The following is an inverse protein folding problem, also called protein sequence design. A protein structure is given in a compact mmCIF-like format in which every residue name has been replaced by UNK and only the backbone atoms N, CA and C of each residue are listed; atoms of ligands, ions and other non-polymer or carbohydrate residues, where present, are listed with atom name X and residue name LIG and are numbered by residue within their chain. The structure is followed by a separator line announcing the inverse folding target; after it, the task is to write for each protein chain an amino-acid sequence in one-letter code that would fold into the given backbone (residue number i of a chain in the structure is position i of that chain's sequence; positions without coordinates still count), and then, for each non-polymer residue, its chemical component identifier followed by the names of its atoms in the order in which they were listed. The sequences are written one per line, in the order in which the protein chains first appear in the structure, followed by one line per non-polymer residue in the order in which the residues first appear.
data_IF_502339886949
#
_entry.id   IF_502339886949
#
_cell.length_a   1.000
_cell.length_b   1.000
_cell.length_c   1.000
_cell.angle_alpha   90.00
_cell.angle_beta   90.00
_cell.angle_gamma   90.00
#
_symmetry.space_group_name_H-M   'P 1'
#
loop_
_entity.id
_entity.type
_entity.pdbx_description
1 polymer ?
#
# COMPACT_ATOMS: atom_id res chain seq x y z
N UNK A 1 8.12 16.56 -28.49
CA UNK A 1 8.87 16.10 -27.58
C UNK A 1 8.81 16.63 -25.81
N UNK A 2 8.73 15.38 -25.31
CA UNK A 2 8.07 15.44 -23.95
C UNK A 2 8.97 16.37 -23.08
N UNK A 3 8.85 17.32 -22.18
CA UNK A 3 9.50 17.72 -20.99
C UNK A 3 9.90 17.31 -19.84
N UNK A 4 10.83 17.49 -19.60
CA UNK A 4 11.11 17.23 -18.15
C UNK A 4 10.01 17.07 -16.71
N UNK A 5 9.34 18.54 -17.20
CA UNK A 5 8.36 18.48 -16.07
C UNK A 5 6.78 17.83 -16.28
N UNK A 6 6.80 17.83 -17.81
CA UNK A 6 5.58 16.86 -18.14
C UNK A 6 5.63 15.46 -17.37
N UNK A 7 6.95 15.03 -17.76
CA UNK A 7 7.63 13.74 -16.91
C UNK A 7 7.37 13.44 -15.60
N UNK A 8 7.77 14.61 -14.75
CA UNK A 8 7.55 14.35 -13.44
C UNK A 8 6.13 14.73 -12.75
N UNK A 9 5.32 15.58 -13.59
CA UNK A 9 3.94 15.64 -13.46
C UNK A 9 3.44 14.42 -13.52
N UNK A 10 3.52 13.67 -14.47
CA UNK A 10 2.77 12.24 -14.98
C UNK A 10 3.37 11.47 -13.37
N UNK A 11 4.53 10.85 -13.01
CA UNK A 11 5.32 10.46 -12.51
C UNK A 11 4.53 10.71 -10.82
N UNK A 12 4.00 12.21 -10.97
CA UNK A 12 3.21 12.62 -9.24
C UNK A 12 2.06 12.42 -9.21
N UNK A 13 1.51 12.04 -10.60
CA UNK A 13 0.00 11.53 -10.84
C UNK A 13 -0.15 9.80 -10.66
N UNK A 14 1.00 9.16 -11.08
CA UNK A 14 1.36 7.77 -10.90
C UNK A 14 1.26 7.80 -9.72
N UNK A 15 2.12 7.70 -8.90
CA UNK A 15 2.20 8.25 -7.43
C UNK A 15 1.55 8.37 -6.33
N UNK A 16 0.22 9.11 -7.08
CA UNK A 16 -0.65 9.71 -6.20
C UNK A 16 -2.12 8.59 -6.75
N UNK A 17 -1.53 7.58 -7.60
CA UNK A 17 -2.49 6.63 -7.78
C UNK A 17 -2.40 5.47 -6.67
N UNK A 18 -0.99 5.56 -6.79
CA UNK A 18 -0.22 4.45 -5.35
C UNK A 18 -0.85 4.64 -4.24
N UNK A 19 -0.78 6.13 -3.80
CA UNK A 19 -1.16 6.45 -2.47
C UNK A 19 -2.54 6.39 -2.36
N UNK A 20 -3.16 6.42 -3.18
CA UNK A 20 -5.14 6.21 -3.11
C UNK A 20 -5.28 4.81 -2.83
N UNK A 21 -4.84 3.61 -3.22
CA UNK A 21 -4.33 2.44 -3.07
C UNK A 21 -4.27 2.16 -1.39
N UNK A 22 -3.15 2.80 -0.98
CA UNK A 22 -2.62 2.62 0.38
C UNK A 22 -3.54 3.29 1.32
N UNK A 23 -4.31 4.21 0.79
CA UNK A 23 -5.68 4.75 1.48
C UNK A 23 -6.68 3.93 1.68
N UNK A 24 -6.90 3.11 0.61
CA UNK A 24 -7.93 2.53 0.63
C UNK A 24 -7.45 1.23 1.68
N UNK A 25 -6.51 0.49 1.64
CA UNK A 25 -5.83 -0.74 2.39
C UNK A 25 -5.81 0.09 3.88
N UNK A 26 -5.59 1.50 4.05
CA UNK A 26 -6.05 1.81 5.98
C UNK A 26 -6.91 1.89 6.18
N UNK A 27 -8.01 1.97 4.50
CA UNK A 27 -9.97 2.46 5.41
C UNK A 27 -10.03 1.93 6.33
N UNK A 28 -11.40 1.97 6.91
CA UNK A 28 -12.23 1.50 7.77
C UNK A 28 -13.40 0.65 6.81
N UNK A 29 -12.98 0.26 5.61
CA UNK A 29 -13.87 0.06 4.56
C UNK A 29 -13.40 -1.56 4.11
N UNK A 30 -13.67 -2.70 5.03
CA UNK A 30 -12.57 -3.74 4.73
C UNK A 30 -12.55 -4.41 3.60
N UNK A 31 -13.82 -4.42 2.65
CA UNK A 31 -13.82 -4.88 1.63
C UNK A 31 -12.68 -4.38 0.53
N UNK A 32 -13.01 -2.74 0.67
CA UNK A 32 -11.28 -2.19 -0.18
C UNK A 32 -10.13 -2.40 0.07
N UNK A 33 -9.69 -3.22 1.53
CA UNK A 33 -8.10 -3.32 1.75
C UNK A 33 -7.32 -4.00 0.74
N UNK A 34 -7.95 -5.36 -0.14
CA UNK A 34 -7.02 -5.92 -0.83
C UNK A 34 -6.72 -5.58 -2.50
N UNK A 35 -8.33 -4.62 -2.53
CA UNK A 35 -7.93 -3.96 -3.82
C UNK A 35 -6.95 -2.67 -3.88
N UNK A 36 -7.33 -1.88 -2.14
CA UNK A 36 -6.15 -0.56 -2.27
C UNK A 36 -4.84 -1.66 -2.23
N UNK A 37 -4.47 -2.75 -1.92
CA UNK A 37 -2.84 -2.79 -1.45
C UNK A 37 -2.66 -3.67 -2.87
N UNK A 38 -3.75 -4.57 -3.94
CA UNK A 38 -3.32 -4.55 -5.28
C UNK A 38 -2.98 -3.46 -6.10
N UNK A 39 -3.91 -2.18 -6.11
CA UNK A 39 -3.68 -1.03 -6.58
C UNK A 39 -1.98 -0.15 -6.55
N UNK A 40 -1.63 -0.48 -4.92
CA UNK A 40 -0.51 0.45 -4.71
C UNK A 40 0.56 -0.46 -4.83
N UNK A 41 0.80 -1.88 -5.47
CA UNK A 41 1.50 -2.47 -5.92
C UNK A 41 1.90 -2.12 -7.30
N UNK A 42 1.02 -2.42 -7.94
CA UNK A 42 0.88 -2.29 -9.42
C UNK A 42 1.36 -0.73 -9.75
N UNK A 43 0.61 0.15 -9.09
CA UNK A 43 1.28 1.82 -9.84
C UNK A 43 2.20 1.84 -8.99
N UNK A 44 2.71 1.52 -7.77
CA UNK A 44 3.80 1.91 -7.29
C UNK A 44 4.87 1.85 -7.97
N UNK A 45 5.24 0.28 -8.66
CA UNK A 45 5.94 -0.01 -10.05
C UNK A 45 6.01 1.15 -10.87
N UNK A 46 4.80 0.98 -11.16
CA UNK A 46 4.89 1.96 -12.48
C UNK A 46 5.58 4.03 -12.02
N UNK A 47 5.28 4.05 -11.24
CA UNK A 47 6.10 5.46 -10.88
C UNK A 47 7.35 5.42 -11.05
N UNK A 48 8.61 4.34 -11.17
CA UNK A 48 9.82 4.08 -11.82
C UNK A 48 9.66 4.01 -13.03
N UNK A 49 8.44 3.06 -14.08
CA UNK A 49 8.69 3.13 -14.96
C UNK A 49 8.35 4.93 -15.39
N UNK A 50 7.70 5.54 -15.18
CA UNK A 50 7.04 6.95 -15.32
C UNK A 50 8.37 7.93 -15.12
N UNK A 51 8.93 7.64 -14.25
CA UNK A 51 10.29 8.56 -14.14
C UNK A 51 11.02 7.99 -15.12
N UNK A 52 11.09 7.27 -15.77
CA UNK A 52 12.58 6.65 -16.17
C UNK A 52 12.45 7.19 -17.47
N UNK A 53 11.14 7.56 -18.43
CA UNK A 53 10.94 8.70 -19.19
C UNK A 53 11.94 9.73 -19.30
N UNK A 54 12.48 10.09 -18.15
CA UNK A 54 13.54 11.35 -18.16
C UNK A 54 14.62 11.43 -18.83
N UNK A 55 14.95 9.89 -18.93
CA UNK A 55 16.17 9.57 -19.71
C UNK A 55 16.07 10.40 -21.34
N UNK A 56 14.15 10.17 -21.98
CA UNK A 56 14.82 11.03 -23.31
C UNK A 56 14.56 12.14 -23.15
N UNK A 57 14.07 13.26 -21.60
CA UNK A 57 13.92 14.52 -21.78
C UNK A 57 15.06 15.04 -21.79
N UNK A 58 15.89 14.58 -20.60
CA UNK A 58 17.38 14.87 -20.58
C UNK A 58 18.57 14.60 -21.30
N UNK A 59 18.72 13.49 -21.65
CA UNK A 59 19.45 12.74 -22.59
C UNK A 59 20.02 11.57 -21.51
N UNK A 60 20.41 10.34 -22.12
CA UNK A 60 20.71 9.13 -21.65
C UNK A 60 21.90 9.63 -20.54
N UNK A 61 23.12 10.45 -20.66
CA UNK A 61 24.39 10.09 -20.16
C UNK A 61 23.98 10.86 -18.70
N UNK A 62 23.39 12.06 -18.92
CA UNK A 62 23.17 12.36 -17.55
C UNK A 62 21.90 11.93 -16.50
N UNK A 63 21.04 11.50 -17.34
CA UNK A 63 19.97 10.37 -16.55
C UNK A 63 20.62 9.09 -16.17
N UNK A 64 21.60 8.67 -16.52
CA UNK A 64 21.96 7.12 -16.14
C UNK A 64 22.48 7.55 -14.85
N UNK A 65 24.12 8.88 -15.02
CA UNK A 65 24.81 8.86 -13.99
C UNK A 65 23.82 9.42 -12.68
N UNK A 66 22.35 9.92 -12.80
CA UNK A 66 21.67 10.48 -11.56
C UNK A 66 21.07 8.90 -11.10
N UNK A 67 20.70 8.14 -11.63
CA UNK A 67 19.65 7.35 -11.65
C UNK A 67 20.30 6.10 -11.07
N UNK A 68 21.55 5.69 -11.42
CA UNK A 68 22.03 4.40 -11.19
C UNK A 68 22.11 4.14 -9.91
N UNK A 69 23.33 5.36 -8.77
CA UNK A 69 22.88 5.23 -7.60
C UNK A 69 21.60 4.87 -6.95
N UNK A 70 20.90 5.51 -7.19
CA UNK A 70 19.56 5.32 -6.84
C UNK A 70 19.15 3.98 -6.97
N UNK A 71 18.79 3.44 -8.06
CA UNK A 71 18.64 2.16 -8.64
C UNK A 71 19.39 1.21 -8.11
N UNK A 72 20.76 1.08 -7.52
CA UNK A 72 21.25 0.33 -6.87
C UNK A 72 20.79 0.52 -5.18
N UNK A 73 20.70 1.55 -4.59
CA UNK A 73 20.17 1.81 -3.48
C UNK A 73 18.82 0.89 -3.70
N UNK A 74 17.81 1.16 -4.16
CA UNK A 74 16.45 0.12 -4.30
C UNK A 74 16.78 -1.55 -4.38
N UNK A 75 17.89 -1.60 -5.16
CA UNK A 75 18.08 -2.90 -5.20
C UNK A 75 18.72 -3.64 -4.14
N UNK A 76 19.25 -2.67 -3.24
CA UNK A 76 20.09 -3.77 -1.91
C UNK A 76 19.12 -3.39 -0.88
N UNK A 77 18.01 -2.69 -0.72
CA UNK A 77 16.34 -2.69 -0.48
C UNK A 77 15.62 -3.65 -0.55
N UNK A 78 15.31 -4.62 0.66
CA UNK A 78 14.58 -5.53 0.79
C UNK A 78 13.02 -5.57 0.39
N UNK A 79 13.07 -4.99 0.97
CA UNK A 79 11.12 -4.36 0.75
C UNK A 79 10.68 -3.92 -0.63
N UNK A 80 12.04 -2.72 -1.22
CA UNK A 80 11.59 -2.43 -2.76
C UNK A 80 11.85 -3.98 -3.65
N UNK A 81 12.71 -4.66 -3.25
CA UNK A 81 12.74 -5.88 -3.95
C UNK A 81 11.92 -6.65 -4.22
N UNK A 82 11.18 -6.92 -3.08
CA UNK A 82 10.11 -7.77 -2.35
C UNK A 82 8.71 -7.07 -3.23
N UNK A 83 8.59 -5.67 -2.91
CA UNK A 83 7.34 -5.17 -4.22
C UNK A 83 7.09 -5.28 -5.65
N UNK A 84 8.73 -5.25 -6.10
CA UNK A 84 8.67 -6.24 -7.41
C UNK A 84 8.20 -7.08 -7.44
N UNK A 85 8.65 -8.18 -6.67
CA UNK A 85 8.32 -9.61 -6.84
C UNK A 85 7.06 -9.47 -6.68
N UNK A 86 6.62 -9.05 -5.81
CA UNK A 86 4.90 -9.14 -5.34
C UNK A 86 3.66 -7.99 -7.01
N UNK A 87 4.90 -7.22 -7.40
CA UNK A 87 3.73 -7.08 -9.22
C UNK A 87 3.80 -8.05 -9.72
N UNK A 88 5.18 -8.59 -10.00
CA UNK A 88 5.05 -10.08 -11.16
C UNK A 88 4.45 -10.99 -10.92
N UNK A 89 4.13 -11.47 -8.99
CA UNK A 89 2.95 -12.53 -9.07
C UNK A 89 1.85 -12.10 -9.39
N UNK A 90 1.46 -10.81 -8.98
CA UNK A 90 -0.12 -10.59 -9.15
C UNK A 90 -0.26 -10.41 -10.55
N UNK A 91 0.38 -9.78 -11.43
CA UNK A 91 0.01 -9.80 -12.81
C UNK A 91 -0.04 -11.24 -13.49
N UNK A 92 1.10 -12.38 -12.85
CA UNK A 92 0.74 -13.12 -13.90
C UNK A 92 0.24 -14.43 -12.93
N UNK A 93 -0.32 -14.10 -11.69
CA UNK A 93 -0.75 -15.29 -11.04
C UNK A 93 -1.93 -14.73 -10.19
N UNK A 94 -2.36 -13.22 -10.17
CA UNK A 94 -3.56 -12.91 -9.17
C UNK A 94 -3.42 -12.99 -7.66
N UNK A 95 -2.25 -13.56 -7.32
CA UNK A 95 -1.58 -13.82 -6.06
C UNK A 95 -1.52 -12.83 -4.89
N UNK A 96 -1.83 -12.93 -3.68
CA UNK A 96 -0.87 -11.49 -3.01
C UNK A 96 -1.11 -12.41 -1.93
N UNK A 97 0.43 -13.20 -1.43
CA UNK A 97 0.71 -13.90 -0.23
C UNK A 97 0.53 -13.03 0.82
N UNK A 98 -0.74 -12.74 1.43
CA UNK A 98 -0.66 -12.37 2.92
C UNK A 98 -1.28 -13.36 3.60
N UNK A 99 -1.13 -13.32 4.80
CA UNK A 99 -1.22 -14.00 6.11
C UNK A 99 -2.20 -13.24 7.18
N UNK A 100 -2.91 -13.81 7.99
CA UNK A 100 -4.36 -13.39 8.84
C UNK A 100 -3.45 -13.62 9.84
N UNK A 101 -3.29 -12.93 10.90
CA UNK A 101 -2.71 -13.14 12.56
C UNK A 101 -4.34 -12.51 13.32
N UNK A 102 -4.32 -13.47 14.22
CA UNK A 102 -5.23 -12.67 15.22
C UNK A 102 -4.72 -12.93 16.88
N UNK A 103 -4.54 -11.53 17.32
CA UNK A 103 -4.29 -12.25 18.63
C UNK A 103 -5.70 -11.48 20.08
N UNK A 104 -6.17 -12.43 20.53
CA UNK A 104 -7.06 -12.61 21.38
C UNK A 104 -6.61 -12.15 22.62
N UNK A 105 -7.27 -11.24 23.31
CA UNK A 105 -6.81 -10.09 24.42
C UNK A 105 -7.62 -11.12 25.63
N UNK A 106 -8.54 -10.71 25.18
CA UNK A 106 -9.97 -11.21 26.42
C UNK A 106 -11.39 -11.28 25.34
N UNK A 107 -12.04 -12.45 25.55
CA UNK A 107 -13.51 -12.41 24.19
C UNK A 107 -13.97 -13.49 25.47
N UNK A 108 -15.18 -13.07 25.34
CA UNK A 108 -16.75 -14.08 25.50
C UNK A 108 -17.81 -13.55 25.09
N UNK A 109 -18.71 -15.05 24.84
CA UNK A 109 -19.84 -14.88 24.03
C UNK A 109 -21.02 -13.64 24.21
N UNK A 110 -20.93 -13.15 25.53
CA UNK A 110 -21.52 -11.94 26.02
C UNK A 110 -21.12 -10.64 25.50
N UNK A 111 -19.82 -10.63 25.17
CA UNK A 111 -19.33 -9.65 23.99
C UNK A 111 -19.97 -9.38 23.05
N UNK A 112 -20.54 -10.57 22.20
CA UNK A 112 -21.23 -10.46 20.84
C UNK A 112 -22.44 -10.00 21.38
N UNK A 113 -22.96 -9.80 21.84
CA UNK A 113 -24.48 -9.10 22.35
C UNK A 113 -24.14 -7.85 22.67
N UNK A 114 -23.01 -6.89 22.40
CA UNK A 114 -23.03 -5.78 22.29
C UNK A 114 -22.59 -4.96 21.07
N UNK A 115 -23.10 -6.20 20.29
CA UNK A 115 -22.99 -5.62 18.92
C UNK A 115 -24.36 -5.94 18.36
N UNK A 116 -24.44 -4.75 17.44
CA UNK A 116 -25.96 -5.24 16.40
C UNK A 116 -26.11 -6.16 15.89
N UNK A 117 -26.34 -7.37 16.46
CA UNK A 117 -26.68 -8.52 15.60
C UNK A 117 -27.58 -8.44 14.13
N UNK A 118 -27.24 -8.18 12.81
CA UNK A 118 -28.12 -8.29 11.67
C UNK A 118 -28.60 -9.70 11.55
N UNK A 119 -29.97 -9.13 10.98
CA UNK A 119 -31.10 -9.90 10.68
C UNK A 119 -30.40 -11.33 9.43
N UNK A 120 -30.63 -12.91 9.94
CA UNK A 120 -29.88 -14.03 8.96
C UNK A 120 -28.80 -13.80 9.59
N UNK A 121 -28.07 -13.59 10.76
CA UNK A 121 -26.84 -13.66 11.34
C UNK A 121 -26.46 -15.00 11.69
N UNK A 122 -25.74 -15.73 11.33
CA UNK A 122 -25.65 -17.47 11.65
C UNK A 122 -24.32 -17.85 12.60
N UNK A 123 -23.20 -16.91 12.59
CA UNK A 123 -22.26 -17.17 12.98
C UNK A 123 -21.69 -15.76 13.11
N UNK A 124 -20.52 -15.42 14.38
CA UNK A 124 -19.42 -14.83 14.79
C UNK A 124 -18.29 -15.07 14.33
N UNK A 125 -17.21 -14.20 13.68
CA UNK A 125 -15.72 -14.46 13.16
C UNK A 125 -14.90 -13.39 13.46
N UNK A 126 -13.56 -13.98 13.96
CA UNK A 126 -12.52 -12.49 14.36
C UNK A 126 -11.60 -12.92 13.29
N UNK A 127 -11.08 -11.98 12.51
CA UNK A 127 -9.63 -12.19 11.65
C UNK A 127 -9.75 -12.95 10.47
N UNK A 128 -10.87 -12.70 9.61
CA UNK A 128 -11.05 -13.45 8.03
C UNK A 128 -9.65 -12.72 7.19
N UNK A 129 -9.82 -13.43 6.52
CA UNK A 129 -8.86 -12.92 4.93
C UNK A 129 -8.72 -11.51 4.62
N UNK A 130 -9.68 -10.38 5.38
CA UNK A 130 -9.66 -9.07 5.18
C UNK A 130 -8.98 -8.35 6.44
N UNK A 131 -8.86 -9.09 7.26
CA UNK A 131 -8.37 -8.68 8.65
C UNK A 131 -9.33 -8.19 9.15
N UNK A 132 -10.56 -8.27 9.14
CA UNK A 132 -12.03 -7.95 9.46
C UNK A 132 -12.62 -9.68 10.45
N UNK A 133 -13.69 -8.62 11.30
CA UNK A 133 -14.25 -9.47 12.39
C UNK A 133 -15.83 -9.09 12.03
N UNK A 134 -16.47 -9.69 12.28
CA UNK A 134 -18.42 -9.60 12.41
C UNK A 134 -18.99 -10.51 12.22
N UNK A 135 -20.07 -10.28 11.74
CA UNK A 135 -20.98 -12.24 11.36
C UNK A 135 -21.39 -12.25 10.38
N UNK A 136 -21.42 -13.64 9.68
CA UNK A 136 -21.66 -14.19 8.77
C UNK A 136 -23.15 -14.32 8.61
N UNK A 137 -23.68 -13.77 7.32
CA UNK A 137 -25.23 -13.42 7.47
C UNK A 137 -25.56 -14.13 6.46
N UNK A 138 -26.38 -15.31 6.35
CA UNK A 138 -27.52 -16.18 5.47
C UNK A 138 -28.10 -14.97 4.98
N UNK A 139 -28.16 -15.52 3.45
CA UNK A 139 -29.32 -14.47 2.59
C UNK A 139 -30.53 -14.82 2.30
N UNK A 140 -31.37 -14.77 2.13
CA UNK A 140 -32.91 -15.42 1.42
C UNK A 140 -32.63 -16.26 0.06
N UNK A 141 -31.56 -16.24 -0.18
CA UNK A 141 -30.91 -16.67 -1.61
C UNK A 141 -30.18 -18.44 -0.81
N UNK A 142 -29.62 -18.45 0.23
CA UNK A 142 -28.81 -19.26 1.03
C UNK A 142 -27.40 -18.84 0.81
N UNK A 143 -27.30 -17.57 -0.08
CA UNK A 143 -25.92 -16.86 -0.20
C UNK A 143 -25.23 -16.76 1.63
N UNK A 144 -23.83 -16.54 1.83
CA UNK A 144 -23.38 -16.02 2.99
C UNK A 144 -22.46 -15.24 2.51
N UNK A 145 -23.12 -13.73 3.22
CA UNK A 145 -21.64 -12.59 3.11
C UNK A 145 -21.22 -12.53 4.26
N UNK A 146 -20.74 -11.17 4.78
CA UNK A 146 -19.54 -11.41 6.06
C UNK A 146 -20.35 -9.58 5.98
N UNK A 147 -20.69 -9.38 7.54
CA UNK A 147 -21.44 -7.90 7.74
C UNK A 147 -20.16 -7.62 8.87
N UNK A 148 -19.06 -6.74 8.68
CA UNK A 148 -18.12 -6.42 9.37
C UNK A 148 -18.20 -5.48 10.50
N UNK A 149 -18.12 -5.85 11.52
CA UNK A 149 -17.82 -4.52 12.92
C UNK A 149 -16.55 -4.37 13.30
N UNK A 150 -16.66 -2.95 13.90
CA UNK A 150 -15.37 -2.48 14.44
C UNK A 150 -15.13 -3.63 16.16
N UNK A 151 -13.68 -4.08 16.22
CA UNK A 151 -14.01 -4.88 17.56
C UNK A 151 -12.88 -3.93 18.03
N UNK A 152 -12.74 -3.57 19.29
CA UNK A 152 -11.94 -2.77 20.07
C UNK A 152 -10.43 -3.97 20.55
N UNK A 153 -9.62 -2.87 20.29
CA UNK A 153 -7.72 -3.56 20.05
C UNK A 153 -8.08 -4.19 21.59
N UNK A 154 -8.84 -3.86 22.52
CA UNK A 154 -8.38 -4.53 23.89
C UNK A 154 -9.10 -5.83 24.09
N UNK A 155 -9.93 -6.12 23.23
CA UNK A 155 -10.64 -7.67 23.15
C UNK A 155 -9.95 -8.45 22.58
N UNK A 156 -8.92 -7.79 20.29
CA UNK A 156 -8.59 -8.46 19.85
C UNK A 156 -8.17 -8.01 19.32
N UNK A 157 -6.61 -8.25 18.43
CA UNK A 157 -5.85 -7.26 17.67
C UNK A 157 -5.65 -8.42 16.38
N UNK A 158 -5.98 -7.63 15.52
CA UNK A 158 -5.72 -8.55 14.09
C UNK A 158 -5.08 -7.53 12.97
N UNK A 159 -4.00 -8.65 12.48
CA UNK A 159 -2.76 -7.38 12.01
C UNK A 159 -2.78 -8.55 10.50
N UNK A 160 -2.13 -8.08 9.59
CA UNK A 160 -1.23 -8.89 8.12
C UNK A 160 -0.47 -8.62 7.80
N UNK A 161 0.10 -9.93 7.50
CA UNK A 161 1.55 -10.07 7.47
C UNK A 161 1.93 -10.29 5.81
N UNK A 162 3.47 -10.46 5.13
CA UNK A 162 3.46 -10.74 3.98
C UNK A 162 4.29 -11.87 4.94
N UNK A 163 3.80 -13.19 3.99
CA UNK A 163 4.51 -14.72 4.46
C UNK A 163 5.58 -14.91 4.06
N UNK A 164 5.96 -14.40 2.64
CA UNK A 164 6.99 -14.75 1.60
C UNK A 164 8.03 -13.72 1.16
N UNK A 165 8.45 -12.68 2.64
CA UNK A 165 9.11 -12.10 2.45
C UNK A 165 10.64 -13.02 2.16
N UNK A 166 11.77 -12.05 1.28
CA UNK A 166 12.52 -12.92 1.72
C UNK A 166 13.97 -12.63 2.37
N UNK A 167 13.84 -12.84 3.65
CA UNK A 167 14.36 -12.78 4.39
C UNK A 167 14.33 -13.43 5.98
N UNK A 168 15.57 -14.05 6.67
CA UNK A 168 15.51 -14.98 7.93
C UNK A 168 14.59 -14.80 8.37
N UNK A 169 13.80 -15.84 9.33
CA UNK A 169 12.73 -16.07 9.83
C UNK A 169 12.33 -14.85 11.10
N UNK A 170 13.92 -14.87 11.64
CA UNK A 170 13.81 -14.20 13.11
C UNK A 170 13.91 -12.85 12.70
N UNK A 171 14.16 -12.44 10.95
CA UNK A 171 14.10 -10.88 10.93
C UNK A 171 13.18 -9.78 11.21
N UNK A 172 13.72 -8.70 11.48
CA UNK A 172 12.48 -7.68 11.98
C UNK A 172 11.05 -7.34 10.90
N UNK A 173 11.61 -7.23 9.86
CA UNK A 173 10.87 -7.19 9.04
C UNK A 173 9.62 -8.30 8.59
N UNK A 174 9.97 -9.36 9.17
CA UNK A 174 8.85 -10.25 9.01
C UNK A 174 7.66 -10.14 10.20
N UNK A 175 7.87 -9.10 11.32
CA UNK A 175 7.15 -8.93 12.02
C UNK A 175 6.11 -7.63 12.05
N UNK A 176 6.84 -6.66 10.48
CA UNK A 176 6.28 -5.56 10.06
C UNK A 176 4.67 -6.24 9.52
N UNK A 177 4.08 -5.48 9.62
CA UNK A 177 2.56 -5.04 8.78
C UNK A 177 2.16 -5.10 7.41
N UNK A 178 1.86 -5.15 6.19
CA UNK A 178 1.44 -5.00 5.43
C UNK A 178 1.67 -4.06 4.63
N UNK A 179 0.76 -2.87 6.04
CA UNK A 179 0.56 -1.25 5.74
C UNK A 179 2.05 -0.85 6.30
N UNK A 180 3.03 -1.04 7.11
CA UNK A 180 4.04 -0.91 7.23
C UNK A 180 4.83 -0.37 6.52
N UNK A 181 4.79 -1.85 5.83
CA UNK A 181 6.00 -2.18 4.82
C UNK A 181 5.24 -1.56 3.17
N UNK A 182 4.28 -1.25 2.90
CA UNK A 182 3.41 -0.78 2.00
C UNK A 182 3.70 1.11 2.47
N UNK A 183 4.12 1.87 3.59
CA UNK A 183 4.33 3.12 3.62
C UNK A 183 6.23 3.33 3.58
N UNK A 184 6.69 2.25 3.58
CA UNK A 184 8.43 2.17 3.19
C UNK A 184 7.90 2.33 1.96
N UNK A 185 7.53 1.45 1.00
CA UNK A 185 7.55 1.13 0.03
C UNK A 185 7.16 2.44 -0.62
N UNK A 186 6.47 3.27 -0.87
CA UNK A 186 5.29 4.28 -1.04
C UNK A 186 6.97 5.52 -0.40
N UNK A 187 7.21 5.60 0.38
CA UNK A 187 8.15 7.29 1.00
C UNK A 187 9.87 7.05 0.33
N UNK A 188 9.94 5.23 -0.31
CA UNK A 188 11.15 5.51 -0.75
C UNK A 188 10.96 6.08 -2.05
N UNK A 189 9.89 6.07 -3.05
CA UNK A 189 8.97 6.17 -4.01
C UNK A 189 9.24 7.90 -4.07
N UNK A 190 8.25 8.54 -3.05
CA UNK A 190 8.06 9.97 -3.05
C UNK A 190 9.75 10.62 -3.10
N UNK A 191 10.81 9.56 -1.98
CA UNK A 191 12.21 10.61 -1.87
C UNK A 191 13.13 10.45 -3.35
N UNK A 192 12.93 9.10 -4.05
CA UNK A 192 13.42 8.83 -5.52
C UNK A 192 12.73 10.63 -6.30
N UNK A 193 11.71 10.60 -6.29
CA UNK A 193 10.66 11.83 -7.08
C UNK A 193 11.23 12.90 -6.51
N UNK A 194 11.16 12.99 -5.49
CA UNK A 194 11.73 14.71 -4.62
C UNK A 194 12.90 15.08 -4.99
N UNK A 195 13.80 14.04 -5.35
CA UNK A 195 15.25 14.40 -5.60
C UNK A 195 15.16 14.60 -7.29
N UNK A 196 14.00 13.85 -7.82
CA UNK A 196 14.07 13.94 -9.28
C UNK A 196 14.05 15.47 -9.25
N UNK A 197 12.95 16.11 -8.95
CA UNK A 197 12.28 17.84 -8.87
C UNK A 197 14.02 18.31 -8.81
N UNK A 198 14.18 18.33 -7.31
CA UNK A 198 15.80 18.69 -7.04
C UNK A 198 16.80 18.92 -8.16
N UNK A 199 16.99 18.12 -8.98
CA UNK A 199 17.83 17.62 -10.19
C UNK A 199 17.38 18.47 -11.20
N UNK A 200 16.53 17.81 -11.91
CA UNK A 200 16.29 18.20 -13.03
C UNK A 200 15.74 19.54 -12.99
N UNK A 201 14.83 20.08 -12.38
CA UNK A 201 14.14 21.43 -12.35
C UNK A 201 14.64 22.45 -11.17
N UNK A 202 15.64 22.12 -10.24
CA UNK A 202 16.25 22.92 -9.52
C UNK A 202 14.84 23.85 -8.29
N UNK A 203 13.82 22.80 -7.95
CA UNK A 203 12.84 22.69 -7.16
C UNK A 203 12.51 22.10 -5.83
N UNK A 204 12.46 22.26 -4.90
CA UNK A 204 11.75 21.54 -3.54
C UNK A 204 10.50 21.04 -3.77
N UNK A 205 9.70 20.05 -3.38
CA UNK A 205 9.11 19.18 -3.58
C UNK A 205 7.93 20.72 -2.37
N UNK A 206 7.16 20.91 -2.65
CA UNK A 206 6.16 21.28 -1.80
C UNK A 206 5.50 20.60 -1.00
N UNK A 207 5.71 20.72 0.63
CA UNK A 207 4.93 19.93 1.77
C UNK A 207 4.62 21.10 2.28
N UNK A 208 3.14 20.28 2.82
CA UNK A 208 2.32 21.30 3.77
C UNK A 208 1.60 20.33 4.79
N UNK A 209 2.32 20.38 6.15
CA UNK A 209 1.41 19.97 7.23
C UNK A 209 1.91 18.20 6.96
N UNK A 210 3.28 17.99 6.49
CA UNK A 210 3.98 16.63 6.34
C UNK A 210 3.29 15.77 5.26
N UNK A 211 2.29 16.32 4.07
CA UNK A 211 1.93 15.75 3.05
C UNK A 211 2.15 16.84 1.56
N UNK A 212 2.79 15.77 0.94
CA UNK A 212 2.81 16.27 -0.53
C UNK A 212 2.08 17.50 -1.13
N UNK A 213 2.33 18.55 -1.73
CA UNK A 213 1.16 18.94 -2.28
C UNK A 213 0.83 18.44 -3.73
N UNK A 214 -0.17 18.12 -4.49
CA UNK A 214 -0.90 17.46 -5.43
C UNK A 214 -0.23 18.12 -6.56
N UNK A 215 0.16 17.98 -7.79
CA UNK A 215 1.43 19.01 -8.77
C UNK A 215 0.31 19.79 -9.28
N UNK A 216 -1.11 19.76 -8.99
CA UNK A 216 -2.08 20.89 -9.67
C UNK A 216 -1.85 22.74 -8.82
N UNK A 217 -1.75 21.61 -7.30
CA UNK A 217 -1.91 23.11 -6.21
C UNK A 217 -0.52 23.56 -6.30
N UNK A 218 -0.34 24.89 -6.56
CA UNK A 218 0.29 25.88 -6.46
C UNK A 218 0.28 26.93 -5.09
N UNK A 219 1.07 26.92 -4.32
CA UNK A 219 0.50 27.97 -3.70
C UNK A 219 0.89 29.27 -4.08
N UNK A 220 0.21 29.98 -4.64
CA UNK A 220 0.52 31.71 -4.74
C UNK A 220 0.69 32.15 -3.48
N UNK A 221 2.12 32.65 -3.24
CA UNK A 221 2.57 33.51 -2.63
C UNK A 221 2.08 35.23 -2.58
#
# INVERSE_FOLDING_TARGET
MTTVREVLVRTEQTLETAKHGFDDLVSSNMTRRFTGLRNLIVFGRSVTFALQNLRTAVGKERFDAWYEPHQESMKQDVVMKYFVKLRNELEKQGRLPVSTSARIHNFSSDMISQYKKPPGAVGFFIGDQLGGSGFEVELPDGSKEKYYVEIPTSVAEVTQHFNELPVPDDDELKSKTIEQLSEHFLKSLEALLDNARKEFLDQDTQIINGRRLPPYMRVVK
#
